data_IF_532583188091
#
_entry.id   IF_532583188091
#
_cell.length_a   1.000
_cell.length_b   1.000
_cell.length_c   1.000
_cell.angle_alpha   90.00
_cell.angle_beta   90.00
_cell.angle_gamma   90.00
#
_symmetry.space_group_name_H-M   'P 1'
#
loop_
_entity.id
_entity.type
_entity.pdbx_description
1 polymer ?
#
# COMPACT_ATOMS: atom_id res chain seq x y z
N UNK A 1 -10.35 -21.26 43.85
CA UNK A 1 -9.24 -22.11 43.20
C UNK A 1 -9.58 -21.95 41.44
N UNK A 2 -8.92 -21.35 40.49
CA UNK A 2 -9.46 -22.09 39.47
C UNK A 2 -8.43 -21.84 38.10
N UNK A 3 -8.31 -23.31 37.55
CA UNK A 3 -7.24 -23.76 37.09
C UNK A 3 -7.13 -23.94 36.04
N UNK A 4 -6.45 -23.25 35.11
CA UNK A 4 -6.74 -22.85 33.92
C UNK A 4 -5.10 -22.63 32.74
N UNK A 5 -5.84 -23.64 31.58
CA UNK A 5 -4.67 -23.52 30.66
C UNK A 5 -4.41 -22.57 29.60
N UNK A 6 -3.62 -21.76 29.51
CA UNK A 6 -3.64 -20.84 28.17
C UNK A 6 -3.07 -21.23 27.25
N UNK A 7 -3.47 -21.64 26.11
CA UNK A 7 -2.67 -21.56 24.69
C UNK A 7 -2.83 -20.75 23.63
N UNK A 8 -1.52 -20.18 23.21
CA UNK A 8 -1.16 -19.50 22.05
C UNK A 8 -0.53 -20.50 20.99
N UNK A 9 -1.62 -19.97 20.10
CA UNK A 9 -1.77 -20.87 18.83
C UNK A 9 -0.85 -19.95 17.86
N UNK A 10 -0.25 -20.04 16.43
CA UNK A 10 -0.03 -19.20 15.61
C UNK A 10 0.54 -19.75 14.25
N UNK A 11 0.60 -19.18 13.24
CA UNK A 11 1.54 -19.77 12.08
C UNK A 11 1.78 -18.73 11.40
N UNK A 12 3.00 -18.54 11.51
CA UNK A 12 3.88 -17.93 11.01
C UNK A 12 3.99 -17.93 9.50
N UNK A 13 4.04 -17.83 8.47
CA UNK A 13 4.68 -17.49 7.08
C UNK A 13 6.10 -17.05 6.55
N UNK A 14 7.29 -17.60 6.45
CA UNK A 14 8.21 -16.80 5.96
C UNK A 14 7.79 -15.12 5.29
N UNK A 15 7.80 -14.13 5.61
CA UNK A 15 7.10 -12.83 4.86
C UNK A 15 5.70 -13.03 5.27
N UNK A 16 4.97 -13.15 5.77
CA UNK A 16 3.76 -12.69 6.15
C UNK A 16 3.48 -12.18 7.43
N UNK A 17 3.26 -11.11 7.71
CA UNK A 17 2.60 -10.17 9.37
C UNK A 17 0.72 -10.27 9.29
N UNK A 18 1.02 -9.64 10.85
CA UNK A 18 -0.38 -9.98 11.75
C UNK A 18 -1.07 -9.28 10.82
N UNK A 19 -2.29 -9.38 10.55
CA UNK A 19 -3.11 -8.76 10.24
C UNK A 19 -4.12 -7.67 10.97
N UNK A 20 -4.12 -6.61 10.49
CA UNK A 20 -5.22 -5.23 11.29
C UNK A 20 -5.56 -5.31 12.05
N UNK A 21 -5.26 -4.04 13.19
CA UNK A 21 -5.41 -4.37 14.91
C UNK A 21 -6.35 -3.78 15.26
N UNK A 22 -7.59 -3.04 14.08
CA UNK A 22 -8.72 -2.40 14.57
C UNK A 22 -10.25 -3.18 14.96
N UNK A 23 -10.62 -3.07 15.64
CA UNK A 23 -11.81 -3.42 16.05
C UNK A 23 -13.10 -2.56 15.27
N UNK A 24 -13.66 -2.59 13.65
CA UNK A 24 -14.36 -2.11 13.10
C UNK A 24 -15.54 -1.50 13.85
N UNK A 25 -16.46 -2.31 14.82
CA UNK A 25 -17.30 -1.93 15.30
C UNK A 25 -17.29 -1.26 17.06
N UNK A 26 -16.08 -1.07 17.54
CA UNK A 26 -16.41 0.01 18.46
C UNK A 26 -14.93 1.00 18.23
N UNK A 27 -14.35 1.42 17.36
CA UNK A 27 -13.89 2.22 17.04
C UNK A 27 -12.34 2.71 17.82
N UNK A 28 -12.47 1.83 18.60
CA UNK A 28 -11.16 1.62 19.45
C UNK A 28 -10.00 0.59 19.03
N UNK A 29 -8.71 1.38 19.13
CA UNK A 29 -7.67 -0.05 19.14
C UNK A 29 -7.21 -0.65 20.34
N UNK A 30 -7.08 -1.85 20.25
CA UNK A 30 -7.16 -2.71 21.39
C UNK A 30 -8.19 -3.29 21.61
N UNK A 31 -9.21 -3.65 21.02
CA UNK A 31 -10.36 -4.22 22.20
C UNK A 31 -10.80 -5.37 20.86
N UNK A 32 -10.49 -6.44 20.76
CA UNK A 32 -10.90 -7.50 19.35
C UNK A 32 -12.08 -8.75 19.99
N UNK A 33 -12.60 -8.65 19.54
CA UNK A 33 -13.44 -9.88 19.89
C UNK A 33 -13.91 -10.95 18.50
N UNK A 34 -12.93 -10.59 17.44
CA UNK A 34 -13.24 -11.74 16.15
C UNK A 34 -11.69 -11.54 15.80
N UNK A 35 -11.28 -12.55 15.11
CA UNK A 35 -10.12 -13.39 14.97
C UNK A 35 -8.85 -12.98 13.85
N UNK A 36 -8.34 -12.63 14.60
CA UNK A 36 -6.89 -12.61 13.72
C UNK A 36 -5.87 -13.44 12.99
N UNK A 37 -5.65 -13.14 11.84
CA UNK A 37 -4.46 -14.23 10.95
C UNK A 37 -3.44 -14.42 11.65
N UNK A 38 -2.89 -13.93 12.45
CA UNK A 38 -2.62 -14.47 13.81
C UNK A 38 -3.35 -15.59 14.74
N UNK A 39 -4.13 -16.85 14.46
CA UNK A 39 -4.83 -17.24 15.45
C UNK A 39 -4.58 -17.72 17.08
N UNK A 40 -4.14 -16.24 17.48
CA UNK A 40 -4.17 -16.26 18.89
C UNK A 40 -5.76 -16.53 19.54
N UNK A 41 -6.27 -17.99 19.68
CA UNK A 41 -7.23 -18.46 19.92
C UNK A 41 -7.21 -18.69 21.36
N UNK A 42 -7.36 -17.92 22.17
CA UNK A 42 -7.43 -17.98 23.67
C UNK A 42 -8.77 -18.90 24.03
N UNK A 43 -8.67 -20.09 23.89
CA UNK A 43 -9.88 -20.65 24.31
C UNK A 43 -9.79 -20.48 26.06
N UNK A 44 -10.28 -19.87 25.87
CA UNK A 44 -10.69 -19.69 28.05
C UNK A 44 -11.93 -20.04 28.50
N UNK A 45 -12.23 -21.03 29.31
CA UNK A 45 -13.67 -21.08 30.09
C UNK A 45 -13.84 -20.29 31.03
N UNK A 46 -14.40 -19.05 30.87
CA UNK A 46 -14.78 -18.00 31.69
C UNK A 46 -14.55 -16.60 31.71
N UNK A 47 -15.06 -15.74 32.31
CA UNK A 47 -15.16 -14.02 31.83
C UNK A 47 -13.88 -13.48 32.02
N UNK A 48 -13.93 -13.05 30.85
CA UNK A 48 -12.95 -11.28 30.95
C UNK A 48 -11.40 -11.84 30.51
N UNK A 49 -10.81 -11.67 29.10
CA UNK A 49 -9.60 -11.23 28.06
C UNK A 49 -9.34 -9.77 27.76
N UNK A 50 -8.44 -9.05 28.43
CA UNK A 50 -8.21 -7.56 27.55
C UNK A 50 -6.71 -8.68 26.56
N UNK A 51 -7.00 -7.93 25.32
CA UNK A 51 -5.27 -8.45 24.61
C UNK A 51 -4.81 -6.89 23.61
N UNK A 52 -3.60 -6.87 23.55
CA UNK A 52 -2.90 -6.17 23.08
C UNK A 52 -1.76 -6.82 21.68
N UNK A 53 -1.55 -6.43 20.71
CA UNK A 53 -0.39 -7.03 19.78
C UNK A 53 0.52 -6.05 19.59
N UNK A 54 1.93 -6.01 19.15
CA UNK A 54 2.88 -5.10 18.95
C UNK A 54 3.39 -6.03 17.65
N UNK A 55 3.85 -5.11 16.68
CA UNK A 55 4.85 -5.70 15.89
C UNK A 55 5.49 -6.83 16.41
N UNK A 56 5.56 -8.10 16.24
CA UNK A 56 6.58 -9.53 16.78
C UNK A 56 5.63 -9.61 18.61
N UNK A 57 4.71 -9.25 19.16
CA UNK A 57 4.48 -9.49 20.50
C UNK A 57 3.15 -9.71 20.46
N UNK A 58 2.23 -10.56 21.47
CA UNK A 58 0.95 -10.83 21.65
C UNK A 58 1.07 -10.43 23.29
N UNK A 59 0.59 -9.45 23.51
CA UNK A 59 0.22 -9.80 25.12
C UNK A 59 -1.20 -9.70 25.21
N UNK A 60 -1.73 -11.08 26.35
CA UNK A 60 -2.91 -11.34 26.71
C UNK A 60 -3.04 -11.16 28.50
N UNK A 61 -4.11 -10.71 29.12
CA UNK A 61 -4.05 -10.19 30.10
C UNK A 61 -5.39 -11.05 30.54
N UNK A 62 -4.86 -11.97 31.54
CA UNK A 62 -5.67 -12.90 32.25
C UNK A 62 -5.34 -13.36 33.52
N UNK A 63 -6.05 -13.56 34.35
CA UNK A 63 -5.39 -13.71 35.94
C UNK A 63 -4.86 -15.34 36.46
N UNK A 64 -3.90 -15.19 37.40
CA UNK A 64 -3.43 -16.59 37.51
C UNK A 64 -2.10 -16.91 38.04
N UNK A 65 -1.79 -18.47 38.29
CA UNK A 65 -0.23 -18.63 38.72
C UNK A 65 -0.10 -19.93 38.19
N UNK A 66 1.26 -20.25 37.43
CA UNK A 66 1.39 -21.59 36.77
C UNK A 66 2.58 -21.39 36.10
N UNK A 67 2.53 -22.32 34.99
CA UNK A 67 4.27 -23.23 34.24
C UNK A 67 4.08 -23.34 32.63
N UNK A 68 4.91 -22.68 32.35
CA UNK A 68 5.06 -22.76 31.29
C UNK A 68 5.39 -24.72 30.63
N UNK A 69 4.33 -25.00 29.81
CA UNK A 69 4.60 -26.04 28.87
C UNK A 69 5.85 -25.51 27.97
N UNK A 70 6.83 -26.49 27.69
CA UNK A 70 7.66 -26.54 26.42
C UNK A 70 6.62 -26.21 25.13
N UNK A 71 7.33 -25.17 24.03
CA UNK A 71 6.89 -25.07 22.98
C UNK A 71 6.62 -26.24 21.60
N UNK A 72 5.41 -26.42 21.41
CA UNK A 72 5.56 -27.40 20.49
C UNK A 72 5.43 -26.35 18.86
N UNK A 73 6.64 -26.85 18.02
CA UNK A 73 6.76 -26.28 17.02
C UNK A 73 6.54 -27.45 15.86
N UNK A 74 5.73 -27.23 14.82
CA UNK A 74 5.23 -28.08 13.74
C UNK A 74 5.62 -27.26 12.34
N UNK A 75 6.25 -27.90 11.62
CA UNK A 75 6.38 -27.24 10.21
C UNK A 75 5.24 -27.95 9.13
N UNK A 76 4.78 -27.35 8.68
CA UNK A 76 3.84 -27.73 7.41
C UNK A 76 3.48 -26.63 5.99
N UNK A 77 3.55 -27.49 5.01
CA UNK A 77 3.57 -26.97 4.04
C UNK A 77 1.88 -26.89 3.66
N UNK A 78 1.59 -25.49 3.85
CA UNK A 78 0.07 -25.32 3.31
C UNK A 78 0.33 -24.83 2.00
N UNK A 79 -1.17 -25.69 1.50
CA UNK A 79 -1.31 -25.26 0.09
C UNK A 79 -2.60 -23.96 0.09
N UNK A 80 -1.94 -22.99 -0.36
CA UNK A 80 -2.90 -21.95 -0.39
C UNK A 80 -3.07 -21.50 -2.10
N UNK A 81 -4.46 -21.87 -2.88
CA UNK A 81 -4.53 -21.29 -4.10
C UNK A 81 -3.29 -21.99 -4.95
N UNK A 82 -3.20 -23.40 -4.43
CA UNK A 82 -1.76 -24.04 -5.39
C UNK A 82 -0.24 -23.41 -5.33
N UNK A 83 -0.77 -22.69 -3.97
CA UNK A 83 0.81 -22.17 -3.64
C UNK A 83 1.14 -23.24 -2.59
N UNK A 84 2.30 -24.11 -2.56
CA UNK A 84 3.12 -24.43 -1.49
C UNK A 84 3.99 -23.45 -1.07
N UNK A 85 3.36 -23.12 0.24
CA UNK A 85 4.33 -22.29 1.25
C UNK A 85 4.66 -22.90 2.66
N UNK A 86 5.87 -23.55 3.09
CA UNK A 86 6.56 -23.53 4.47
C UNK A 86 6.03 -22.51 4.98
N UNK A 87 4.99 -23.19 6.43
CA UNK A 87 4.27 -22.17 7.30
C UNK A 87 4.88 -22.71 8.14
N UNK A 88 5.41 -22.21 9.32
CA UNK A 88 5.88 -22.21 10.61
C UNK A 88 4.70 -21.92 11.73
N UNK A 89 4.02 -23.25 11.89
CA UNK A 89 3.09 -22.99 13.01
C UNK A 89 3.60 -23.59 14.55
N UNK A 90 3.11 -22.87 15.66
CA UNK A 90 3.60 -22.64 16.87
C UNK A 90 2.57 -22.78 17.79
N UNK A 91 2.35 -23.82 19.00
CA UNK A 91 1.59 -23.40 20.11
C UNK A 91 2.64 -23.83 21.24
N UNK A 92 2.18 -22.49 21.98
CA UNK A 92 2.57 -22.47 23.25
C UNK A 92 1.74 -22.66 24.22
N UNK A 93 1.32 -23.31 25.55
CA UNK A 93 0.83 -23.54 26.31
C UNK A 93 1.40 -23.04 27.81
N UNK A 94 0.14 -22.86 28.70
CA UNK A 94 0.71 -22.31 29.76
C UNK A 94 0.05 -22.84 30.52
N UNK A 95 -0.13 -23.46 32.01
CA UNK A 95 -1.08 -24.12 33.04
C UNK A 95 -0.84 -22.55 34.23
N UNK A 96 -2.05 -22.01 34.12
CA UNK A 96 -2.22 -21.51 35.69
C UNK A 96 -3.61 -21.87 36.51
N UNK A 97 -3.18 -21.44 37.94
CA UNK A 97 -3.69 -21.50 39.20
C UNK A 97 -4.30 -20.11 39.57
N UNK A 98 -5.26 -19.78 39.95
CA UNK A 98 -5.76 -18.31 40.36
C UNK A 98 -6.54 -18.70 41.26
N UNK A 99 -5.78 -17.81 42.82
CA UNK A 99 -6.74 -18.17 44.13
C UNK A 99 -7.58 -17.23 44.22
N UNK A 100 -8.43 -17.54 44.82
CA UNK A 100 -9.68 -16.21 45.51
C UNK A 100 -8.82 -14.84 45.86
N UNK A 101 -8.88 -13.81 44.44
CA UNK A 101 -8.77 -12.23 45.56
C UNK A 101 -7.01 -12.28 44.47
N UNK A 102 -6.54 -12.96 44.22
CA UNK A 102 -4.95 -12.94 43.38
C UNK A 102 -4.90 -12.42 42.31
N UNK A 103 -4.61 -11.67 41.68
CA UNK A 103 -4.17 -11.04 40.13
C UNK A 103 -2.46 -11.05 39.75
N UNK A 104 -2.64 -11.64 38.37
CA UNK A 104 -1.18 -12.13 38.12
C UNK A 104 -1.49 -11.06 36.54
N UNK A 105 -0.58 -10.85 35.85
CA UNK A 105 -0.07 -10.25 34.69
C UNK A 105 1.30 -11.29 34.01
N UNK A 106 0.42 -11.64 32.64
CA UNK A 106 1.54 -12.79 31.66
C UNK A 106 1.86 -11.88 30.49
N UNK A 107 2.78 -11.94 29.84
CA UNK A 107 3.13 -10.98 28.91
C UNK A 107 4.23 -12.49 28.03
N UNK A 108 3.14 -12.40 26.92
CA UNK A 108 4.10 -13.43 25.85
C UNK A 108 5.02 -12.74 24.82
N UNK A 109 6.04 -12.93 24.61
CA UNK A 109 7.00 -12.40 23.56
C UNK A 109 7.57 -13.47 22.48
N UNK A 110 7.35 -13.51 21.13
CA UNK A 110 7.43 -14.61 20.33
C UNK A 110 9.04 -14.11 19.54
N UNK A 111 9.96 -13.99 19.81
CA UNK A 111 11.32 -14.06 19.11
C UNK A 111 11.56 -14.52 17.71
N UNK A 112 11.75 -14.12 16.61
CA UNK A 112 12.01 -14.64 15.59
C UNK A 112 13.02 -14.31 14.97
N UNK A 113 14.58 -15.15 15.19
CA UNK A 113 15.73 -15.19 14.44
C UNK A 113 16.66 -16.27 13.67
N UNK A 114 17.74 -15.78 12.91
CA UNK A 114 18.15 -16.45 11.93
C UNK A 114 18.90 -17.16 12.70
N UNK A 115 19.15 -17.70 14.39
CA UNK A 115 19.48 -18.84 14.83
C UNK A 115 19.11 -18.47 16.90
N UNK A 116 18.88 -19.30 17.12
CA UNK A 116 18.85 -18.95 18.85
C UNK A 116 20.18 -18.14 19.16
N UNK A 117 21.21 -18.25 18.99
CA UNK A 117 22.42 -17.40 19.28
C UNK A 117 21.69 -16.24 19.11
N UNK A 118 21.41 -15.68 18.50
CA UNK A 118 21.30 -14.15 18.37
C UNK A 118 20.08 -13.53 19.02
N UNK A 119 18.53 -14.38 18.93
CA UNK A 119 17.19 -14.54 19.41
C UNK A 119 18.17 -14.06 21.50
N UNK A 120 18.41 -12.47 21.56
CA UNK A 120 18.69 -11.77 22.55
C UNK A 120 16.54 -11.57 23.04
N UNK A 121 16.42 -12.59 24.35
CA UNK A 121 14.99 -12.21 24.37
C UNK A 121 14.78 -10.71 24.44
N UNK A 122 13.56 -10.17 23.73
CA UNK A 122 13.27 -8.90 23.72
C UNK A 122 12.94 -8.52 25.45
N UNK A 123 13.15 -7.02 25.58
CA UNK A 123 12.87 -6.43 27.14
C UNK A 123 11.63 -6.64 27.68
N UNK A 124 11.44 -6.97 28.37
CA UNK A 124 9.75 -7.49 28.59
C UNK A 124 9.24 -6.80 29.03
N UNK A 125 8.37 -5.37 28.47
CA UNK A 125 7.70 -4.16 28.86
C UNK A 125 6.41 -4.81 29.76
N UNK A 126 5.88 -3.87 30.59
CA UNK A 126 4.79 -4.48 31.37
C UNK A 126 3.75 -4.14 30.13
N UNK A 127 2.67 -4.61 30.58
CA UNK A 127 1.37 -4.26 29.86
C UNK A 127 1.34 -2.81 29.38
N UNK A 128 0.70 -1.90 30.77
CA UNK A 128 0.87 -0.78 30.44
C UNK A 128 1.57 -0.21 29.66
N UNK A 129 2.77 -0.04 29.34
CA UNK A 129 3.70 0.19 28.97
C UNK A 129 3.90 0.27 26.95
N UNK A 130 3.63 -1.54 27.07
CA UNK A 130 2.83 -1.89 25.38
C UNK A 130 1.72 -1.32 25.36
N UNK A 131 0.67 -0.74 26.27
CA UNK A 131 -0.36 -0.05 25.95
C UNK A 131 0.06 1.50 25.46
N UNK A 132 0.62 1.81 26.63
CA UNK A 132 1.49 3.06 26.07
C UNK A 132 2.17 3.42 24.92
N UNK A 133 2.82 2.43 24.64
CA UNK A 133 3.37 2.73 23.12
C UNK A 133 2.37 2.72 21.94
N UNK A 134 1.60 1.97 21.90
CA UNK A 134 0.37 1.79 21.37
C UNK A 134 -0.41 3.01 21.39
N UNK A 135 -0.80 3.95 22.45
CA UNK A 135 -1.45 5.06 22.69
C UNK A 135 -0.75 5.99 22.20
N UNK A 136 0.41 5.91 22.09
CA UNK A 136 1.46 7.23 21.59
C UNK A 136 1.51 7.09 20.13
N UNK A 137 1.80 5.64 19.15
CA UNK A 137 1.97 5.45 18.29
C UNK A 137 0.72 5.91 17.18
N UNK A 138 -0.21 5.47 17.98
CA UNK A 138 -1.69 5.82 17.50
C UNK A 138 -2.53 6.99 17.77
N UNK A 139 -1.83 8.00 18.39
CA UNK A 139 -2.30 9.27 18.89
C UNK A 139 -2.65 10.11 17.72
N UNK A 140 -1.60 9.86 16.51
CA UNK A 140 -2.33 10.68 15.34
C UNK A 140 -3.69 10.26 14.64
N UNK A 141 -3.88 8.85 14.56
CA UNK A 141 -5.28 8.59 14.05
C UNK A 141 -6.17 8.72 15.25
N UNK A 142 -5.52 8.81 16.22
CA UNK A 142 -7.26 9.15 17.18
C UNK A 142 -7.25 10.69 16.77
N UNK A 143 -6.58 11.24 16.54
CA UNK A 143 -6.85 12.75 16.00
C UNK A 143 -7.76 13.22 14.94
N UNK A 144 -8.16 11.78 13.83
CA UNK A 144 -9.14 12.02 12.74
C UNK A 144 -10.39 11.84 13.30
N UNK A 145 -10.88 13.12 13.38
CA UNK A 145 -12.72 13.17 13.36
C UNK A 145 -13.46 13.76 12.04
N UNK A 146 -14.52 13.20 12.03
CA UNK A 146 -15.46 13.73 11.03
C UNK A 146 -16.95 13.91 12.04
N UNK A 147 -17.97 15.05 11.15
CA UNK A 147 -19.43 14.89 11.88
C UNK A 147 -19.98 13.12 11.79
N UNK A 148 -19.51 12.16 10.83
CA UNK A 148 -20.10 10.76 10.72
C UNK A 148 -19.24 10.05 11.57
N UNK A 149 -19.96 9.63 12.75
CA UNK A 149 -18.67 8.09 13.69
C UNK A 149 -18.78 7.61 12.74
N UNK A 150 -19.61 6.55 12.41
CA UNK A 150 -19.31 5.30 10.99
C UNK A 150 -17.92 6.26 10.12
N UNK A 151 -17.92 6.96 9.45
CA UNK A 151 -16.61 7.38 8.66
C UNK A 151 -15.55 7.60 9.29
N UNK A 152 -15.63 8.06 10.36
CA UNK A 152 -14.72 8.50 12.11
C UNK A 152 -13.71 7.37 12.02
N UNK A 153 -14.87 6.12 12.50
CA UNK A 153 -14.07 4.97 12.45
C UNK A 153 -13.34 4.04 11.21
N UNK A 154 -14.07 4.45 10.49
CA UNK A 154 -13.82 3.47 8.91
C UNK A 154 -12.39 4.27 8.54
N UNK A 155 -11.89 5.91 8.65
CA UNK A 155 -11.13 6.35 8.56
C UNK A 155 -9.65 6.05 9.55
N UNK A 156 -10.20 5.80 10.66
CA UNK A 156 -9.14 5.30 11.18
C UNK A 156 -8.59 3.73 11.49
N UNK A 157 -9.34 2.84 11.09
CA UNK A 157 -9.21 1.65 10.79
C UNK A 157 -8.19 1.72 9.70
N UNK A 158 -8.66 2.35 8.30
CA UNK A 158 -7.60 2.61 7.55
C UNK A 158 -6.43 2.98 7.33
N UNK A 159 -5.68 4.08 8.57
CA UNK A 159 -5.46 4.94 8.53
C UNK A 159 -4.25 3.49 9.57
N UNK A 160 -4.78 3.12 10.15
CA UNK A 160 -4.10 2.56 11.56
C UNK A 160 -3.67 0.89 10.42
N UNK A 161 -4.22 0.58 9.51
CA UNK A 161 -4.29 -0.74 8.61
C UNK A 161 -2.48 -0.28 8.24
N UNK A 162 -2.42 1.28 7.69
CA UNK A 162 -1.51 1.62 6.76
C UNK A 162 -0.22 1.74 6.89
N UNK A 163 -0.37 2.54 8.54
CA UNK A 163 0.41 2.26 9.72
C UNK A 163 1.21 0.97 9.72
N UNK A 164 0.47 0.16 9.63
CA UNK A 164 1.03 -1.67 10.19
C UNK A 164 1.51 -1.61 9.07
N UNK A 165 1.55 -1.35 7.80
CA UNK A 165 2.46 -1.87 6.43
C UNK A 165 3.59 -1.43 6.73
N UNK A 166 4.01 -0.04 7.38
CA UNK A 166 5.24 0.51 7.27
C UNK A 166 6.45 -0.40 8.26
N UNK A 167 7.49 -0.70 7.48
CA UNK A 167 8.73 -1.26 7.72
C UNK A 167 10.16 -0.21 7.83
N UNK A 168 10.52 0.39 9.15
CA UNK A 168 11.63 0.74 9.14
C UNK A 168 12.77 -0.55 8.72
N UNK A 169 13.49 -0.18 8.24
CA UNK A 169 15.18 -0.67 7.43
C UNK A 169 15.84 -0.58 8.52
N UNK A 170 16.08 -1.42 9.04
CA UNK A 170 17.18 -1.67 10.49
C UNK A 170 18.35 -1.43 9.84
N UNK A 171 19.24 -0.07 11.10
CA UNK A 171 20.39 0.41 10.56
C UNK A 171 20.10 1.33 9.54
N UNK A 172 18.92 1.76 8.68
CA UNK A 172 18.98 2.98 7.95
C UNK A 172 17.69 3.93 8.60
N UNK A 173 17.91 5.15 8.28
CA UNK A 173 16.65 6.30 8.30
C UNK A 173 15.64 6.05 7.08
N UNK A 174 15.31 4.63 6.69
CA UNK A 174 14.27 4.38 5.86
C UNK A 174 13.35 3.75 5.98
N UNK A 175 12.21 3.60 5.13
CA UNK A 175 10.74 3.08 5.78
C UNK A 175 10.63 1.96 4.04
N UNK A 176 10.35 0.83 4.31
CA UNK A 176 9.49 0.11 2.95
C UNK A 176 7.54 0.08 3.42
N UNK A 177 6.77 0.15 2.18
CA UNK A 177 5.76 0.07 2.78
C UNK A 177 5.34 -1.64 1.92
N UNK A 178 5.14 -2.52 3.07
CA UNK A 178 4.51 -3.56 2.39
C UNK A 178 3.02 -3.75 2.11
N UNK A 179 3.11 -4.09 0.28
CA UNK A 179 1.96 -4.28 -0.24
C UNK A 179 0.80 -5.80 0.09
N UNK A 180 -0.22 -5.59 0.45
CA UNK A 180 -0.70 -7.29 0.61
C UNK A 180 -0.91 -7.89 -0.60
N UNK A 181 0.05 -8.05 -1.20
CA UNK A 181 -0.06 -9.56 -1.81
C UNK A 181 0.78 -10.69 -1.14
N UNK A 182 -0.33 -11.31 -1.09
CA UNK A 182 -0.37 -12.83 -0.04
C UNK A 182 1.49 -13.49 -0.76
N UNK A 183 2.09 -13.20 -1.95
CA UNK A 183 3.36 -13.88 -2.35
C UNK A 183 4.52 -12.97 -2.37
N UNK A 184 4.63 -12.10 -1.40
CA UNK A 184 6.33 -11.44 -1.45
C UNK A 184 6.10 -10.54 -0.39
N UNK A 185 6.71 -10.41 0.76
CA UNK A 185 7.12 -8.82 1.30
C UNK A 185 7.66 -7.92 0.63
N UNK A 186 7.23 -7.33 -0.47
CA UNK A 186 7.64 -6.34 -1.32
C UNK A 186 6.80 -5.17 -1.09
N UNK A 187 7.45 -3.86 -1.83
CA UNK A 187 7.08 -2.70 -1.67
C UNK A 187 6.98 -2.04 -3.67
N UNK A 188 5.24 -2.29 -3.65
CA UNK A 188 4.97 -1.48 -5.09
C UNK A 188 5.00 -0.57 -5.69
N UNK A 189 5.27 -0.19 -6.17
CA UNK A 189 5.45 1.92 -5.95
C UNK A 189 3.98 2.57 -6.41
N UNK A 190 2.88 1.82 -7.11
CA UNK A 190 1.36 2.34 -7.11
C UNK A 190 0.70 1.75 -5.54
N UNK A 191 1.33 0.67 -5.32
CA UNK A 191 0.26 0.32 -3.85
C UNK A 191 1.05 1.37 -2.97
N UNK A 192 2.17 1.14 -2.62
CA UNK A 192 2.94 2.28 -1.68
C UNK A 192 2.69 3.26 -1.26
N UNK A 193 2.75 4.03 -2.97
CA UNK A 193 2.26 5.69 -3.19
C UNK A 193 0.63 5.75 -2.65
N UNK A 194 -0.18 4.81 -2.52
CA UNK A 194 -1.67 5.45 -1.94
C UNK A 194 -1.06 5.11 -0.74
N UNK A 195 -0.16 4.02 -0.21
CA UNK A 195 -0.16 3.93 1.47
C UNK A 195 0.17 4.94 1.64
N UNK A 196 1.58 5.71 1.38
CA UNK A 196 2.51 6.71 1.87
C UNK A 196 1.36 8.45 2.20
N UNK A 197 0.78 8.15 1.11
CA UNK A 197 -0.67 8.98 0.45
C UNK A 197 -1.60 9.32 1.64
N UNK A 198 -1.77 7.86 1.89
CA UNK A 198 -3.05 7.85 2.93
C UNK A 198 -2.41 8.84 4.09
N UNK A 199 -1.19 8.48 4.80
CA UNK A 199 -0.42 8.59 5.68
C UNK A 199 -0.01 10.31 5.51
N UNK A 200 0.18 10.67 4.53
CA UNK A 200 1.28 11.87 4.47
C UNK A 200 0.64 12.90 5.75
N UNK A 201 -0.57 13.08 6.04
CA UNK A 201 -0.64 14.28 6.97
C UNK A 201 -0.91 13.73 8.22
N UNK A 202 -0.74 12.51 8.51
CA UNK A 202 -0.92 11.36 10.00
C UNK A 202 0.28 12.14 10.34
N UNK A 203 1.49 10.99 9.64
CA UNK A 203 2.90 10.42 9.82
C UNK A 203 3.62 10.96 8.11
N UNK A 204 3.73 12.06 8.07
CA UNK A 204 4.75 12.66 7.35
C UNK A 204 5.95 12.29 7.67
N UNK A 205 6.60 11.57 8.66
CA UNK A 205 8.14 11.70 8.83
C UNK A 205 7.75 9.93 8.13
N UNK A 206 7.29 9.29 8.02
CA UNK A 206 7.23 8.02 7.42
C UNK A 206 7.27 8.14 6.27
N UNK A 207 6.42 9.11 5.42
CA UNK A 207 6.20 8.92 3.68
C UNK A 207 8.02 9.77 3.60
N UNK A 208 7.93 10.56 4.50
CA UNK A 208 9.78 10.77 4.15
C UNK A 208 10.89 9.64 4.27
N UNK A 209 10.68 9.06 5.27
CA UNK A 209 11.71 7.79 5.16
C UNK A 209 11.40 7.00 3.64
N UNK A 210 10.64 6.63 3.63
CA UNK A 210 10.03 5.72 2.27
C UNK A 210 10.18 6.37 0.71
N UNK A 211 10.49 7.83 0.79
CA UNK A 211 11.32 8.54 -0.27
C UNK A 211 12.70 8.53 -0.01
N UNK A 212 13.33 8.44 1.09
CA UNK A 212 14.53 8.19 1.46
C UNK A 212 15.30 6.91 0.23
N UNK A 213 14.02 5.74 1.20
CA UNK A 213 13.97 4.60 0.54
C UNK A 213 13.65 4.44 -0.78
N UNK A 214 13.28 4.97 -2.06
CA UNK A 214 13.22 5.07 -3.23
C UNK A 214 14.71 5.95 -4.22
N UNK A 215 14.77 7.24 -3.42
CA UNK A 215 15.25 8.01 -4.21
C UNK A 215 16.70 8.12 -3.53
N UNK A 216 17.15 7.41 -2.27
CA UNK A 216 18.74 6.90 -2.29
C UNK A 216 19.42 6.07 -2.18
N UNK A 217 18.61 4.96 -2.45
CA UNK A 217 18.69 3.16 -2.15
C UNK A 217 18.43 2.55 -3.46
N UNK A 218 17.07 2.56 -3.34
CA UNK A 218 16.63 1.66 -4.29
C UNK A 218 16.30 2.24 -5.78
N UNK A 219 15.76 3.51 -6.37
CA UNK A 219 16.07 3.43 -7.52
C UNK A 219 17.40 3.67 -8.19
N UNK A 220 18.34 4.55 -7.63
CA UNK A 220 19.96 4.46 -7.54
C UNK A 220 20.37 3.20 -8.21
N UNK A 221 19.86 1.93 -7.13
CA UNK A 221 20.78 0.43 -7.34
C UNK A 221 20.06 0.09 -8.61
N UNK A 222 18.26 0.27 -8.70
CA UNK A 222 17.90 -0.74 -9.46
C UNK A 222 17.26 -0.47 -10.39
N UNK A 223 17.27 1.11 -10.73
CA UNK A 223 16.55 1.76 -11.74
C UNK A 223 15.06 1.73 -11.31
N UNK A 224 14.07 2.57 -12.01
CA UNK A 224 12.43 2.58 -12.47
C UNK A 224 12.45 0.81 -12.08
N UNK A 225 11.64 0.41 -10.90
CA UNK A 225 11.10 -1.02 -10.78
C UNK A 225 9.50 -1.11 -10.80
N UNK A 226 9.00 -2.17 -11.00
CA UNK A 226 8.00 -2.65 -10.29
C UNK A 226 7.58 -2.77 -8.53
N UNK A 227 8.55 -3.47 -8.36
CA UNK A 227 8.58 -3.56 -6.94
C UNK A 227 10.03 -3.71 -6.34
N UNK A 228 10.14 -3.23 -5.48
CA UNK A 228 11.69 -3.71 -4.31
C UNK A 228 10.85 -4.79 -3.51
N UNK A 229 12.60 -4.98 -2.41
CA UNK A 229 12.49 -5.17 -1.10
C UNK A 229 13.13 -4.27 -0.53
N UNK A 230 13.70 -4.26 0.46
CA UNK A 230 13.92 -3.42 1.72
C UNK A 230 15.76 -3.53 1.87
N UNK A 231 15.95 -4.28 0.19
CA UNK A 231 17.49 -4.27 0.29
C UNK A 231 17.07 -3.30 -0.70
N UNK A 232 17.04 -2.51 -1.40
CA UNK A 232 17.02 -2.00 -2.73
C UNK A 232 16.82 -2.42 -3.99
N UNK A 233 16.37 -3.79 -3.69
CA UNK A 233 16.93 -4.95 -4.84
C UNK A 233 15.32 -4.57 -5.79
N UNK A 234 15.15 -4.75 -7.04
CA UNK A 234 14.30 -4.93 -7.67
C UNK A 234 13.42 -6.36 -7.92
N UNK A 235 12.31 -6.55 -7.66
CA UNK A 235 11.30 -7.92 -8.27
C UNK A 235 10.79 -7.37 -9.30
N UNK A 236 10.36 -8.74 -10.29
CA UNK A 236 9.78 -8.56 -11.98
C UNK A 236 10.88 -7.99 -12.50
N UNK A 237 9.74 -8.02 -13.97
CA UNK A 237 10.69 -8.01 -15.44
C UNK A 237 11.26 -6.57 -15.66
N UNK A 238 12.51 -6.75 -15.00
CA UNK A 238 13.09 -5.13 -15.34
C UNK A 238 12.68 -4.64 -16.84
N UNK A 239 12.91 -5.24 -17.55
CA UNK A 239 12.12 -4.24 -18.95
C UNK A 239 10.63 -3.96 -19.74
N UNK A 240 9.79 -4.34 -18.42
CA UNK A 240 8.98 -3.67 -19.06
C UNK A 240 8.68 -2.17 -18.54
N UNK A 241 8.03 -1.62 -19.29
CA UNK A 241 7.92 0.19 -19.34
C UNK A 241 6.78 0.17 -18.71
N UNK A 242 6.88 0.76 -17.62
CA UNK A 242 5.59 0.86 -16.78
C UNK A 242 5.66 2.46 -16.33
N UNK A 243 4.69 3.14 -16.97
CA UNK A 243 4.46 4.45 -16.70
C UNK A 243 4.09 5.03 -15.36
N UNK A 244 3.56 4.51 -15.03
CA UNK A 244 2.25 4.69 -13.40
C UNK A 244 3.62 4.36 -12.53
N UNK A 245 4.68 3.35 -12.30
CA UNK A 245 5.55 2.61 -11.45
C UNK A 245 6.56 4.04 -11.63
N UNK A 246 7.00 4.36 -12.87
CA UNK A 246 8.24 5.56 -12.98
C UNK A 246 7.46 7.06 -12.28
N UNK A 247 5.97 6.72 -12.53
CA UNK A 247 5.36 8.59 -12.11
C UNK A 247 5.13 8.14 -10.56
N UNK A 248 4.62 7.71 -9.83
CA UNK A 248 4.44 7.23 -8.50
C UNK A 248 5.18 7.73 -7.47
N UNK A 249 6.54 7.12 -7.49
CA UNK A 249 7.84 7.57 -6.98
C UNK A 249 7.72 9.44 -6.91
N UNK A 250 7.64 9.92 -8.14
CA UNK A 250 7.68 11.20 -8.45
C UNK A 250 6.48 11.89 -7.45
N UNK A 251 5.43 11.40 -8.22
CA UNK A 251 3.99 12.16 -7.17
C UNK A 251 3.93 12.21 -5.90
N UNK A 252 4.37 11.15 -5.19
CA UNK A 252 4.82 10.96 -3.83
C UNK A 252 5.57 12.05 -3.51
N UNK A 253 6.83 12.51 -4.25
CA UNK A 253 7.87 13.53 -3.41
C UNK A 253 7.27 14.82 -3.89
N UNK A 254 6.49 15.52 -4.96
CA UNK A 254 5.52 16.16 -5.01
C UNK A 254 4.98 16.44 -4.00
N UNK A 255 3.74 14.89 -3.73
CA UNK A 255 2.79 15.33 -2.53
C UNK A 255 3.38 15.67 -1.39
N UNK A 256 4.21 14.99 -1.06
CA UNK A 256 5.33 15.08 0.41
C UNK A 256 5.51 16.33 0.66
N UNK A 257 6.10 17.53 -0.29
CA UNK A 257 6.65 18.52 -0.62
C UNK A 257 5.64 19.42 -0.24
N UNK A 258 4.61 19.34 -1.18
CA UNK A 258 3.53 19.98 -1.02
C UNK A 258 2.81 20.29 0.37
N UNK A 259 2.83 19.34 0.97
CA UNK A 259 2.31 19.28 2.95
C UNK A 259 3.01 19.56 3.74
N UNK A 260 4.53 19.39 3.68
CA UNK A 260 5.78 19.47 4.48
C UNK A 260 6.11 21.07 4.25
N UNK A 261 6.55 21.67 3.19
CA UNK A 261 7.64 22.41 2.55
C UNK A 261 9.02 21.46 3.15
N UNK A 262 9.52 20.91 2.89
CA UNK A 262 10.31 20.08 3.23
C UNK A 262 11.51 20.79 1.71
N UNK A 263 11.92 22.03 1.79
CA UNK A 263 12.66 22.39 0.90
C UNK A 263 13.89 21.60 0.84
N UNK A 264 14.48 21.40 1.90
CA UNK A 264 15.83 20.58 1.98
C UNK A 264 16.33 19.37 1.74
N UNK A 265 15.06 18.80 1.63
CA UNK A 265 15.15 17.19 1.31
C UNK A 265 14.81 17.15 -0.18
N UNK A 266 14.08 18.10 -0.25
CA UNK A 266 13.80 17.98 -2.26
C UNK A 266 15.20 18.44 -3.07
N UNK A 267 15.89 19.68 -2.20
CA UNK A 267 17.27 19.53 -2.98
C UNK A 267 18.07 18.51 -2.39
N UNK A 268 17.96 17.82 -1.74
CA UNK A 268 19.22 17.28 -1.73
C UNK A 268 19.60 16.49 -3.20
N UNK A 269 20.93 16.85 -3.28
CA UNK A 269 21.68 16.24 -4.47
C UNK A 269 21.15 14.49 -4.75
N UNK A 270 21.52 13.88 -4.21
CA UNK A 270 20.61 12.50 -4.14
C UNK A 270 19.57 12.22 -4.88
N UNK A 271 18.69 12.86 -4.17
CA UNK A 271 17.57 13.22 -4.79
C UNK A 271 16.91 13.65 -6.23
N UNK A 272 17.72 14.90 -6.27
CA UNK A 272 17.76 15.44 -7.83
C UNK A 272 18.39 14.48 -8.59
N UNK A 273 19.47 13.91 -8.37
CA UNK A 273 19.65 13.14 -9.24
C UNK A 273 19.31 12.22 -9.67
N UNK A 274 18.33 11.66 -8.72
CA UNK A 274 17.46 10.46 -8.63
C UNK A 274 16.44 11.01 -9.87
N UNK A 275 15.72 12.16 -9.40
CA UNK A 275 14.68 12.41 -10.11
C UNK A 275 14.92 12.68 -11.56
N UNK A 276 15.75 13.66 -12.07
CA UNK A 276 16.34 13.80 -13.35
C UNK A 276 16.87 12.57 -14.13
N UNK A 277 17.41 11.32 -13.26
CA UNK A 277 17.19 10.18 -13.88
C UNK A 277 16.08 9.32 -14.24
N UNK A 278 14.95 9.16 -13.28
CA UNK A 278 13.71 8.65 -14.01
C UNK A 278 12.92 9.67 -14.70
N UNK A 279 13.34 11.04 -15.06
CA UNK A 279 12.84 12.14 -16.11
C UNK A 279 13.49 11.65 -17.42
N UNK A 280 14.75 11.52 -17.33
CA UNK A 280 15.54 11.05 -18.26
C UNK A 280 15.26 10.03 -19.13
N UNK A 281 15.08 8.46 -17.83
CA UNK A 281 14.34 7.34 -18.77
C UNK A 281 13.19 7.61 -19.19
N UNK A 282 12.43 8.04 -18.63
CA UNK A 282 10.91 8.42 -19.09
C UNK A 282 10.82 9.20 -20.51
N UNK A 283 12.13 9.56 -20.77
CA UNK A 283 11.82 10.44 -22.32
C UNK A 283 12.36 9.74 -23.27
N UNK A 284 13.05 8.92 -22.76
CA UNK A 284 13.05 7.60 -23.92
C UNK A 284 12.35 6.66 -24.15
N UNK A 285 11.23 6.68 -23.41
CA UNK A 285 10.03 5.96 -23.88
C UNK A 285 9.05 6.93 -24.88
N UNK A 286 9.02 8.32 -24.65
CA UNK A 286 8.38 9.30 -25.92
C UNK A 286 8.34 8.75 -27.15
N UNK A 287 7.82 8.48 -27.97
CA UNK A 287 7.18 8.54 -29.39
C UNK A 287 7.89 9.74 -29.95
N UNK A 288 8.68 9.53 -30.95
CA UNK A 288 8.93 11.00 -31.88
C UNK A 288 7.85 11.14 -32.99
N UNK A 289 6.94 10.16 -32.90
CA UNK A 289 5.61 10.09 -34.42
C UNK A 289 4.53 10.76 -33.32
N UNK A 290 3.98 10.25 -32.51
CA UNK A 290 3.11 10.71 -31.37
C UNK A 290 2.74 11.81 -30.47
N UNK A 291 4.47 11.93 -29.62
CA UNK A 291 4.63 12.45 -28.21
C UNK A 291 4.23 11.64 -27.32
N UNK A 292 3.34 10.58 -27.49
CA UNK A 292 3.18 10.02 -26.13
C UNK A 292 4.18 8.91 -25.61
N UNK A 293 3.83 8.55 -24.72
CA UNK A 293 4.93 7.65 -23.95
C UNK A 293 4.68 6.05 -23.87
N UNK A 294 5.25 5.36 -24.32
CA UNK A 294 4.51 3.72 -24.61
C UNK A 294 4.65 2.96 -23.09
N UNK A 295 3.83 2.39 -22.74
CA UNK A 295 3.88 1.69 -21.68
C UNK A 295 3.57 0.05 -22.08
N UNK A 296 4.96 -1.16 -21.62
CA UNK A 296 3.95 -2.52 -21.86
C UNK A 296 3.18 -2.86 -21.31
N UNK A 297 2.78 -2.68 -19.92
CA UNK A 297 1.72 -3.27 -19.14
C UNK A 297 0.96 -1.84 -18.70
N UNK A 298 -0.56 -2.63 -18.38
CA UNK A 298 -1.46 -1.41 -17.77
C UNK A 298 -0.76 -1.46 -16.41
N UNK A 299 -1.87 -0.68 -15.38
CA UNK A 299 -1.92 -0.77 -13.97
C UNK A 299 -2.91 -1.97 -13.34
N UNK A 300 -3.48 -2.97 -14.37
CA UNK A 300 -3.71 -4.38 -13.99
C UNK A 300 -2.71 -5.59 -14.10
N UNK A 301 -1.53 -4.63 -14.71
CA UNK A 301 -0.34 -5.76 -14.53
C UNK A 301 -0.03 -6.77 -16.11
N UNK A 302 -1.79 -6.42 -16.65
CA UNK A 302 -1.62 -7.15 -18.04
C UNK A 302 -0.86 -6.23 -19.09
N UNK A 303 -0.69 -6.90 -20.25
CA UNK A 303 0.37 -6.40 -21.27
C UNK A 303 -0.36 -4.97 -22.00
N UNK A 304 -0.32 -4.11 -22.28
CA UNK A 304 -1.29 -3.48 -23.28
C UNK A 304 -1.91 -4.30 -24.66
N UNK A 305 -2.46 -3.92 -25.56
CA UNK A 305 -3.44 -4.33 -26.79
C UNK A 305 -2.16 -3.22 -27.79
N UNK A 306 -2.23 -2.12 -27.15
CA UNK A 306 -1.18 -1.15 -27.72
C UNK A 306 -0.69 -0.12 -27.16
N UNK A 307 0.59 0.45 -27.62
CA UNK A 307 1.84 0.25 -26.87
C UNK A 307 1.44 1.58 -25.79
N UNK A 308 0.46 2.91 -26.41
CA UNK A 308 0.10 4.17 -25.45
C UNK A 308 -1.48 3.61 -24.71
N UNK A 309 -0.89 2.98 -23.23
CA UNK A 309 -1.88 3.32 -21.70
C UNK A 309 -2.00 4.78 -21.35
N UNK A 310 -2.96 5.03 -22.11
CA UNK A 310 -3.49 6.93 -22.22
C UNK A 310 -3.49 7.26 -20.54
N UNK A 311 -4.05 6.13 -19.61
CA UNK A 311 -4.52 6.14 -18.49
C UNK A 311 -2.67 6.44 -17.61
N UNK A 312 -1.88 6.21 -18.07
CA UNK A 312 -0.52 6.07 -18.02
C UNK A 312 -0.13 7.04 -18.26
N UNK A 313 -0.22 7.91 -19.36
CA UNK A 313 0.13 8.93 -20.09
C UNK A 313 0.04 10.41 -19.00
N UNK A 314 -1.28 10.19 -18.99
CA UNK A 314 -1.88 11.62 -18.32
C UNK A 314 -1.75 11.14 -17.06
N UNK A 315 -1.41 10.64 -16.15
CA UNK A 315 -0.96 10.71 -14.59
C UNK A 315 0.59 10.82 -15.17
N UNK A 316 1.60 10.60 -15.95
CA UNK A 316 2.73 10.78 -16.21
C UNK A 316 2.95 12.10 -16.34
N UNK A 317 2.55 12.75 -17.58
CA UNK A 317 2.18 14.03 -17.81
C UNK A 317 1.81 15.01 -16.76
N UNK A 318 0.96 14.90 -15.53
CA UNK A 318 0.43 15.59 -15.18
C UNK A 318 1.18 15.61 -13.87
N UNK A 319 1.92 14.34 -13.52
CA UNK A 319 3.43 14.52 -12.47
C UNK A 319 4.80 15.35 -13.37
N UNK A 320 4.58 15.18 -14.15
CA UNK A 320 6.06 15.68 -14.77
C UNK A 320 6.13 17.93 -14.73
N UNK A 321 4.13 18.03 -14.81
CA UNK A 321 3.93 18.91 -14.30
C UNK A 321 4.20 20.01 -13.26
N UNK A 322 3.92 18.69 -12.21
CA UNK A 322 4.00 19.13 -10.86
C UNK A 322 5.22 19.17 -10.60
N UNK A 323 6.40 18.53 -10.83
CA UNK A 323 7.79 18.47 -10.79
C UNK A 323 8.42 19.77 -11.52
N UNK A 324 8.15 20.27 -12.45
CA UNK A 324 8.51 21.49 -13.64
C UNK A 324 7.94 22.68 -12.58
N UNK A 325 6.92 22.61 -11.78
CA UNK A 325 6.67 23.41 -10.74
C UNK A 325 7.56 23.47 -9.24
N UNK A 326 7.68 22.24 -9.06
CA UNK A 326 8.50 22.46 -7.80
C UNK A 326 10.06 22.26 -7.84
N UNK A 327 10.40 22.82 -9.02
CA UNK A 327 11.94 22.81 -9.36
C UNK A 327 11.99 24.00 -10.25
N UNK A 328 10.87 24.52 -10.80
CA UNK A 328 10.73 25.64 -11.63
C UNK A 328 12.17 25.30 -12.63
N UNK A 329 11.78 23.67 -13.44
CA UNK A 329 12.55 23.15 -14.30
C UNK A 329 11.49 23.18 -15.77
N UNK A 330 12.18 23.98 -16.68
CA UNK A 330 11.69 24.62 -18.22
C UNK A 330 11.92 22.94 -19.23
N UNK A 331 12.52 22.48 -19.10
CA UNK A 331 13.01 21.56 -20.27
C UNK A 331 11.60 20.23 -20.00
N UNK A 332 11.56 20.05 -18.46
CA UNK A 332 9.99 19.45 -17.53
C UNK A 332 9.01 20.00 -18.10
N UNK A 333 8.90 21.29 -18.07
CA UNK A 333 8.35 21.98 -18.42
C UNK A 333 7.15 21.49 -20.11
N UNK A 334 8.02 21.80 -20.92
CA UNK A 334 8.11 21.50 -22.31
C UNK A 334 7.97 20.03 -22.46
N UNK A 335 8.93 18.97 -21.97
CA UNK A 335 8.34 17.67 -21.92
C UNK A 335 6.32 17.38 -21.57
N UNK A 336 6.48 18.02 -20.40
CA UNK A 336 5.08 17.49 -19.94
C UNK A 336 3.87 18.26 -20.82
N UNK A 337 4.08 19.42 -21.10
CA UNK A 337 3.67 19.94 -22.42
C UNK A 337 3.05 19.60 -23.67
N UNK A 338 4.05 19.14 -24.13
CA UNK A 338 4.42 18.08 -25.82
C UNK A 338 3.53 17.06 -25.58
N UNK A 339 3.58 16.34 -24.35
CA UNK A 339 3.05 14.79 -23.90
C UNK A 339 1.13 15.18 -23.93
N UNK A 340 1.00 16.18 -23.07
CA UNK A 340 -0.74 16.89 -23.45
C UNK A 340 -1.16 17.57 -24.31
N UNK A 341 -0.39 17.83 -25.20
CA UNK A 341 -0.95 18.09 -26.40
C UNK A 341 -1.07 17.00 -27.33
N UNK A 342 0.02 15.94 -27.29
CA UNK A 342 0.22 14.30 -27.65
C UNK A 342 -1.30 13.73 -27.49
N UNK A 343 -1.47 13.60 -26.34
CA UNK A 343 -2.79 12.93 -25.36
C UNK A 343 -4.27 13.21 -25.87
N UNK A 344 -4.34 14.83 -26.34
CA UNK A 344 -5.01 15.60 -26.88
C UNK A 344 -5.70 15.31 -28.32
N UNK A 345 -4.35 15.04 -29.18
CA UNK A 345 -4.57 14.76 -30.53
C UNK A 345 -4.53 13.47 -30.70
N UNK A 346 -3.67 12.79 -30.01
CA UNK A 346 -3.90 11.52 -30.92
C UNK A 346 -4.99 10.38 -29.80
N UNK A 347 -5.04 10.73 -28.83
CA UNK A 347 -5.92 9.68 -27.78
C UNK A 347 -7.45 10.58 -28.18
N UNK A 348 -8.01 11.61 -28.75
CA UNK A 348 -9.42 11.43 -28.21
C UNK A 348 -9.74 11.18 -29.19
N UNK A 349 -10.88 9.97 -29.47
CA UNK A 349 -11.39 9.45 -30.65
C UNK A 349 -13.09 10.04 -30.75
N UNK A 350 -13.90 10.05 -31.98
CA UNK A 350 -15.01 10.43 -32.13
C UNK A 350 -15.86 9.14 -32.11
N UNK A 351 -16.81 8.97 -31.02
CA UNK A 351 -17.55 7.95 -30.61
C UNK A 351 -18.98 8.36 -30.84
N UNK A 352 -19.93 7.55 -32.04
CA UNK A 352 -20.86 8.22 -32.35
C UNK A 352 -22.23 7.89 -31.60
N UNK A 353 -22.03 7.67 -30.06
CA UNK A 353 -23.18 7.21 -29.04
C UNK A 353 -22.88 8.18 -28.29
N UNK A 354 -21.50 8.77 -28.18
CA UNK A 354 -20.94 9.14 -26.71
C UNK A 354 -19.67 10.67 -26.93
N UNK A 355 -19.65 10.99 -28.68
CA UNK A 355 -18.91 11.79 -28.63
C UNK A 355 -17.29 11.82 -28.97
N UNK A 356 -16.81 12.87 -28.82
CA UNK A 356 -15.04 12.64 -28.46
C UNK A 356 -14.88 12.57 -27.27
N UNK A 357 -14.24 11.43 -26.82
CA UNK A 357 -13.88 10.91 -26.24
C UNK A 357 -12.19 10.35 -26.24
N UNK A 358 -12.14 10.33 -24.15
CA UNK A 358 -10.57 9.80 -24.78
C UNK A 358 -10.66 8.05 -24.58
N UNK A 359 -9.61 7.47 -25.69
CA UNK A 359 -9.63 6.58 -25.30
C UNK A 359 -8.78 5.93 -24.27
N UNK A 360 -8.53 4.38 -24.38
CA UNK A 360 -7.79 3.98 -23.34
C UNK A 360 -6.88 3.55 -23.31
N UNK A 361 -6.24 3.04 -24.69
CA UNK A 361 -5.01 2.53 -25.23
C UNK A 361 -5.08 3.06 -26.97
N UNK A 362 -3.94 3.69 -27.70
CA UNK A 362 -3.89 3.73 -28.73
C UNK A 362 -2.72 3.65 -29.22
N UNK A 363 -1.92 2.67 -30.86
CA UNK A 363 -1.27 2.59 -31.64
C UNK A 363 -0.93 3.75 -32.61
N UNK A 364 0.19 3.32 -33.12
CA UNK A 364 1.13 4.21 -33.96
C UNK A 364 0.22 5.04 -35.02
N UNK A 365 -0.74 3.50 -35.69
CA UNK A 365 -1.58 4.10 -36.88
C UNK A 365 -2.73 4.50 -36.72
N UNK A 366 -2.89 4.65 -35.39
CA UNK A 366 -4.19 5.25 -34.92
C UNK A 366 -5.22 4.51 -34.63
N UNK A 367 -5.28 3.01 -34.66
CA UNK A 367 -5.74 2.37 -33.93
C UNK A 367 -6.37 2.47 -32.15
N UNK A 368 -6.93 2.23 -31.41
CA UNK A 368 -7.46 2.35 -30.38
C UNK A 368 -8.27 1.58 -29.75
N UNK A 369 -8.40 1.39 -28.40
CA UNK A 369 -9.20 0.68 -27.47
C UNK A 369 -9.97 1.33 -26.27
N UNK A 370 -11.41 1.15 -26.42
CA UNK A 370 -11.96 1.40 -25.55
C UNK A 370 -12.21 0.47 -24.76
N UNK A 371 -12.16 1.14 -23.26
CA UNK A 371 -11.86 0.42 -21.99
C UNK A 371 -11.80 1.10 -20.75
N UNK A 372 -12.26 0.75 -19.55
CA UNK A 372 -11.56 1.32 -18.51
C UNK A 372 -11.91 0.02 -16.87
N UNK A 373 -10.75 0.12 -16.00
CA UNK A 373 -11.18 -1.04 -15.10
C UNK A 373 -10.88 -0.01 -13.40
N UNK A 374 -10.77 -1.19 -12.54
CA UNK A 374 -10.78 -0.47 -11.29
C UNK A 374 -9.34 0.10 -10.76
N UNK A 375 -8.21 -0.74 -11.53
CA UNK A 375 -6.63 -0.18 -11.25
C UNK A 375 -6.19 0.76 -11.53
N UNK A 376 -5.77 1.99 -11.00
CA UNK A 376 -4.97 3.24 -10.87
C UNK A 376 -3.76 3.29 -11.18
N UNK A 377 -3.58 4.42 -12.82
CA UNK A 377 -4.06 5.14 -13.25
C UNK A 377 -5.20 4.17 -14.02
N UNK A 378 -6.36 5.06 -14.42
CA UNK A 378 -7.59 4.50 -15.04
C UNK A 378 -8.05 5.83 -15.49
N UNK A 379 -9.12 5.76 -16.45
CA UNK A 379 -9.36 7.08 -17.31
C UNK A 379 -10.40 7.65 -16.29
N UNK A 380 -11.16 7.28 -15.60
CA UNK A 380 -12.52 8.23 -14.25
C UNK A 380 -11.06 8.56 -13.39
N UNK A 381 -9.88 8.44 -13.02
CA UNK A 381 -8.84 9.36 -12.33
C UNK A 381 -8.15 10.51 -13.18
N UNK A 382 -8.55 10.54 -14.08
CA UNK A 382 -7.76 11.55 -14.63
C UNK A 382 -7.51 13.02 -14.19
N UNK A 383 -9.35 13.64 -13.43
CA UNK A 383 -9.55 14.38 -12.65
C UNK A 383 -9.11 14.72 -11.67
N UNK A 384 -8.54 13.33 -11.12
CA UNK A 384 -8.02 13.15 -9.33
C UNK A 384 -6.12 13.34 -9.64
N UNK A 385 -5.54 13.26 -11.06
CA UNK A 385 -4.27 13.64 -11.11
C UNK A 385 -3.98 14.80 -11.44
N UNK A 386 -5.31 15.77 -11.65
CA UNK A 386 -5.03 17.34 -12.37
C UNK A 386 -4.67 17.13 -13.92
N UNK A 387 -5.05 16.06 -14.60
CA UNK A 387 -4.99 16.08 -16.00
C UNK A 387 -6.12 16.99 -16.77
N UNK A 388 -6.98 16.40 -16.40
CA UNK A 388 -8.23 17.73 -16.71
C UNK A 388 -9.10 18.11 -16.11
N UNK A 389 -10.04 18.79 -16.42
CA UNK A 389 -10.99 19.38 -15.47
C UNK A 389 -12.17 18.09 -15.24
N UNK A 390 -12.91 18.75 -14.30
CA UNK A 390 -13.96 17.57 -13.90
C UNK A 390 -15.14 18.01 -14.95
N UNK A 391 -15.29 19.21 -15.33
CA UNK A 391 -16.70 19.99 -16.58
C UNK A 391 -15.76 19.66 -18.28
N UNK A 392 -14.51 19.45 -18.16
CA UNK A 392 -14.24 18.98 -19.72
C UNK A 392 -15.12 18.09 -20.54
N UNK A 393 -15.46 18.66 -21.62
CA UNK A 393 -16.52 17.75 -22.44
C UNK A 393 -16.22 16.51 -22.75
N UNK A 394 -14.62 16.44 -22.97
CA UNK A 394 -14.48 14.94 -23.62
C UNK A 394 -13.75 14.32 -22.39
N UNK A 395 -13.82 14.45 -21.30
CA UNK A 395 -13.73 13.47 -20.26
C UNK A 395 -14.71 13.13 -19.32
N UNK A 396 -16.21 14.04 -19.71
CA UNK A 396 -17.43 14.05 -19.52
C UNK A 396 -18.08 12.72 -20.28
N UNK A 397 -17.78 12.82 -21.57
CA UNK A 397 -18.26 11.77 -22.58
C UNK A 397 -17.34 10.50 -22.48
N UNK A 398 -16.21 10.39 -22.18
CA UNK A 398 -15.13 9.42 -21.39
C UNK A 398 -16.03 9.06 -20.18
N UNK A 399 -16.81 9.26 -19.46
CA UNK A 399 -17.18 8.71 -18.01
C UNK A 399 -18.84 8.51 -18.33
N UNK A 400 -19.58 8.91 -19.31
CA UNK A 400 -20.46 7.97 -20.43
C UNK A 400 -20.26 6.89 -20.84
N UNK A 401 -19.18 6.95 -21.47
CA UNK A 401 -19.23 5.54 -21.72
C UNK A 401 -18.61 4.26 -20.70
N UNK A 402 -17.45 5.13 -19.79
CA UNK A 402 -17.23 3.93 -19.10
C UNK A 402 -18.39 3.23 -18.03
N UNK A 403 -19.46 4.19 -17.76
CA UNK A 403 -20.42 3.48 -16.77
C UNK A 403 -21.57 3.40 -18.01
N UNK A 404 -21.69 2.82 -19.20
CA UNK A 404 -22.31 1.98 -20.35
C UNK A 404 -21.99 0.36 -20.06
N UNK A 405 -23.04 -0.13 -20.56
CA UNK A 405 -23.01 -1.55 -20.60
C UNK A 405 -21.73 -1.67 -22.08
N UNK A 406 -21.13 -0.54 -22.77
CA UNK A 406 -20.35 -1.20 -24.02
C UNK A 406 -18.90 -1.01 -23.50
N UNK A 407 -18.52 -0.62 -22.16
CA UNK A 407 -17.47 -0.94 -21.41
C UNK A 407 -17.23 -2.39 -20.66
N UNK A 408 -16.48 -3.07 -21.56
CA UNK A 408 -16.48 -4.39 -21.08
C UNK A 408 -15.85 -4.29 -19.77
N UNK A 409 -15.34 -3.82 -18.63
CA UNK A 409 -14.12 -3.36 -17.97
C UNK A 409 -15.54 -2.99 -16.44
N UNK A 410 -16.45 -2.93 -16.52
CA UNK A 410 -17.77 -2.90 -15.86
C UNK A 410 -18.56 -3.47 -15.86
N UNK A 411 -19.11 -4.14 -14.84
CA UNK A 411 -19.86 -4.69 -14.50
C UNK A 411 -21.21 -3.76 -13.53
N UNK A 412 -22.22 -3.71 -14.31
CA UNK A 412 -23.95 -3.25 -13.51
C UNK A 412 -24.60 -4.33 -12.76
N UNK A 413 -24.57 -3.85 -11.55
CA UNK A 413 -25.85 -4.73 -11.03
C UNK A 413 -27.02 -4.94 -11.76
N UNK A 414 -28.47 -5.63 -11.35
CA UNK A 414 -29.24 -5.93 -12.28
C UNK A 414 -30.79 -4.74 -12.78
N UNK A 415 -30.43 -3.58 -11.75
CA UNK A 415 -30.79 -2.21 -11.51
C UNK A 415 -30.84 -0.97 -12.24
N UNK A 416 -28.47 -1.14 -12.48
CA UNK A 416 -28.35 0.25 -13.01
C UNK A 416 -27.93 1.09 -11.98
N UNK A 417 -28.11 1.16 -10.72
CA UNK A 417 -28.37 1.60 -9.42
C UNK A 417 -26.64 1.67 -9.19
N UNK A 418 -25.87 0.57 -9.13
CA UNK A 418 -25.07 0.17 -8.45
C UNK A 418 -24.08 -0.55 -9.29
N UNK A 419 -22.94 -0.34 -10.13
CA UNK A 419 -21.61 -0.73 -11.05
C UNK A 419 -20.72 -0.65 -10.70
N UNK A 420 -19.48 -1.56 -10.75
CA UNK A 420 -18.18 -1.88 -10.24
C UNK A 420 -17.97 -1.57 -11.22
N UNK A 421 -16.15 -1.06 -11.77
CA UNK A 421 -15.25 -1.62 -12.77
C UNK A 421 -14.52 -2.43 -11.95
N UNK A 422 -14.61 -3.66 -12.94
CA UNK A 422 -14.12 -4.93 -12.56
C UNK A 422 -12.60 -5.15 -13.60
N UNK A 423 -11.77 -5.73 -12.72
CA UNK A 423 -10.91 -6.35 -13.25
C UNK A 423 -11.33 -7.29 -14.35
N UNK A 424 -10.77 -7.61 -15.62
CA UNK A 424 -10.93 -8.54 -16.36
C UNK A 424 -10.71 -9.91 -16.84
N UNK A 425 -10.47 -10.58 -15.40
CA UNK A 425 -9.78 -11.55 -14.63
C UNK A 425 -10.77 -12.80 -15.09
#
# INVERSE_FOLDING_TARGET
RVEATLTMSGAARPGEEAGSFYDAVNGTVGRHRTPNPVECTTKVEGNAIDSANEPAQVFVRLEGNGELLPPRLDTRIADFLGMKRPTLAFEVSYKLVIEPGERKELAFSVAFANSRAVASPPTIISFDRAKQAWDERLAHVEAIQTPDKLFTAALRRSAAYSLSLGYDIAGRDETIFHCDHLEWPLDNARDCYHIANSLLLIEPELVRKHLRFYFLDAIPNAGTGKSYIGKGISCGERESRLLDLAAYPLRELYRYWRATGDDAFVADPGVRQTVEKIVADVATWQSPKTGLFASTERSSDERCVYPYFIPGNMLLIATLERLAEMYEHEDIAKLAKAGREAVYRHAVVEDREFGPMFAFEVGDDGAFLLYDHSDIPNLISATRFGFCAQHDPIYQNTLKFIYSARNQGYRGTMDGKYGELCDGS
#
